data_IF_785574320536
#
_entry.id   IF_785574320536
#
_cell.length_a   1.000
_cell.length_b   1.000
_cell.length_c   1.000
_cell.angle_alpha   90.00
_cell.angle_beta   90.00
_cell.angle_gamma   90.00
#
_symmetry.space_group_name_H-M   'P 1'
#
loop_
_entity.id
_entity.type
_entity.pdbx_description
1 polymer ?
#
# COMPACT_ATOMS: atom_id res chain seq x y z
N UNK A 1 11.57 10.24 26.94
CA UNK A 1 11.85 8.80 26.09
C UNK A 1 10.30 7.98 25.41
N UNK A 2 9.29 7.93 26.31
CA UNK A 2 7.96 7.60 25.50
C UNK A 2 7.78 8.78 24.01
N UNK A 3 7.91 9.47 24.65
CA UNK A 3 7.83 10.49 22.88
C UNK A 3 8.54 10.18 21.98
N UNK A 4 9.99 9.77 21.72
CA UNK A 4 10.22 9.24 20.96
C UNK A 4 10.16 8.08 20.39
N UNK A 5 9.88 6.97 21.50
CA UNK A 5 9.19 5.83 21.13
C UNK A 5 8.26 5.88 20.39
N UNK A 6 6.82 6.48 20.33
CA UNK A 6 6.14 7.10 19.42
C UNK A 6 5.94 7.85 18.21
N UNK A 7 7.20 8.72 18.09
CA UNK A 7 7.50 9.42 16.76
C UNK A 7 7.64 8.02 15.72
N UNK A 8 7.48 8.91 14.61
CA UNK A 8 7.65 8.00 13.68
C UNK A 8 9.27 7.59 13.16
N UNK A 9 10.15 8.90 13.33
CA UNK A 9 11.85 8.62 13.97
C UNK A 9 11.70 7.82 14.47
N UNK A 10 11.78 7.37 15.87
CA UNK A 10 12.00 6.37 16.74
C UNK A 10 11.69 5.13 16.77
N UNK A 11 10.57 5.29 16.14
CA UNK A 11 10.06 3.84 15.36
C UNK A 11 10.48 3.23 14.57
N UNK A 12 10.84 3.65 13.64
CA UNK A 12 11.93 3.47 12.23
C UNK A 12 13.13 3.12 12.65
N UNK A 13 13.75 4.03 13.85
CA UNK A 13 15.28 3.77 14.22
C UNK A 13 15.32 2.43 15.13
N UNK A 14 14.59 2.30 15.66
CA UNK A 14 14.38 1.06 16.21
C UNK A 14 13.85 0.13 15.61
N UNK A 15 13.00 -0.18 14.93
CA UNK A 15 13.04 -1.55 14.08
C UNK A 15 14.26 -1.60 12.67
N UNK A 16 15.24 -0.05 12.68
CA UNK A 16 16.25 -0.56 11.81
C UNK A 16 17.33 -1.34 12.46
N UNK A 17 17.76 -0.52 14.02
CA UNK A 17 18.62 -1.22 14.49
C UNK A 17 18.43 -2.44 15.09
N UNK A 18 16.83 -2.78 15.61
CA UNK A 18 16.10 -4.31 16.35
C UNK A 18 16.41 -5.17 14.54
N UNK A 19 16.23 -4.98 13.56
CA UNK A 19 16.20 -5.75 12.20
C UNK A 19 18.00 -5.84 12.00
N UNK A 20 19.09 -4.83 12.23
CA UNK A 20 20.15 -5.15 12.18
C UNK A 20 20.65 -6.23 13.12
N UNK A 21 20.55 -5.98 14.26
CA UNK A 21 21.05 -6.62 15.44
C UNK A 21 20.91 -7.94 14.75
N UNK A 22 19.21 -8.22 15.13
CA UNK A 22 19.16 -9.51 14.77
C UNK A 22 18.85 -10.32 13.43
N UNK A 23 19.10 -9.46 12.26
CA UNK A 23 20.03 -9.80 11.02
C UNK A 23 21.38 -10.65 11.20
N UNK A 24 22.17 -9.90 11.80
CA UNK A 24 23.72 -10.35 12.68
C UNK A 24 23.79 -11.42 13.35
N UNK A 25 22.92 -11.26 14.56
CA UNK A 25 22.58 -12.60 15.29
C UNK A 25 22.53 -13.95 14.74
N UNK A 26 21.43 -13.87 14.06
CA UNK A 26 21.18 -15.29 12.68
C UNK A 26 22.29 -15.46 12.33
N UNK A 27 22.64 -14.39 11.21
CA UNK A 27 23.83 -14.75 10.42
C UNK A 27 25.15 -15.34 11.34
N UNK A 28 25.32 -15.23 12.38
CA UNK A 28 26.49 -15.19 13.25
C UNK A 28 26.30 -16.86 13.61
N UNK A 29 25.00 -16.68 14.08
CA UNK A 29 24.55 -18.24 14.61
C UNK A 29 24.16 -19.43 13.84
N UNK A 30 24.13 -19.13 12.89
CA UNK A 30 23.88 -19.88 11.64
C UNK A 30 25.45 -20.28 11.28
N UNK A 31 26.05 -19.56 10.90
CA UNK A 31 27.80 -19.97 10.91
C UNK A 31 28.76 -20.41 11.82
N UNK A 32 28.48 -20.59 13.16
CA UNK A 32 28.71 -21.19 14.29
C UNK A 32 27.97 -22.43 14.21
N UNK A 33 27.18 -22.73 14.36
CA UNK A 33 26.20 -24.03 14.21
C UNK A 33 27.05 -25.05 13.42
N UNK A 34 27.08 -24.37 11.71
CA UNK A 34 27.41 -24.76 10.45
C UNK A 34 29.30 -25.14 10.63
N UNK A 35 29.81 -24.09 11.40
CA UNK A 35 31.12 -24.55 11.74
C UNK A 35 31.95 -25.82 12.50
N UNK A 36 30.72 -25.73 13.64
CA UNK A 36 31.10 -27.11 14.87
C UNK A 36 31.27 -28.46 14.17
N UNK A 37 29.79 -28.67 13.61
CA UNK A 37 29.79 -30.32 12.93
C UNK A 37 30.97 -30.20 11.92
N UNK A 38 31.09 -29.50 10.35
CA UNK A 38 31.94 -29.80 9.83
C UNK A 38 33.43 -29.92 10.41
N UNK A 39 33.60 -29.50 11.08
CA UNK A 39 35.07 -28.85 11.46
C UNK A 39 35.63 -30.53 12.25
N UNK A 40 34.25 -31.06 13.37
CA UNK A 40 34.73 -32.33 14.07
C UNK A 40 35.03 -33.41 12.92
N UNK A 41 34.63 -33.66 12.27
CA UNK A 41 34.21 -34.73 11.08
C UNK A 41 35.16 -34.51 10.41
N UNK A 42 35.81 -33.69 9.68
CA UNK A 42 36.90 -33.72 8.64
C UNK A 42 37.78 -33.44 9.60
N UNK A 43 38.48 -33.34 10.58
CA UNK A 43 39.78 -33.55 11.59
C UNK A 43 39.66 -34.92 11.92
N UNK A 44 38.34 -35.57 12.27
CA UNK A 44 38.40 -37.08 12.65
C UNK A 44 38.94 -38.02 11.48
N UNK A 45 38.11 -38.18 10.15
CA UNK A 45 38.76 -38.44 8.88
C UNK A 45 39.99 -38.07 8.34
N UNK A 46 40.65 -37.02 8.56
CA UNK A 46 42.06 -37.07 8.47
C UNK A 46 43.17 -37.45 9.30
N UNK A 47 42.35 -37.56 11.00
CA UNK A 47 43.79 -38.22 11.46
C UNK A 47 43.29 -39.92 11.24
N UNK A 48 41.98 -40.29 11.06
CA UNK A 48 42.01 -41.85 10.74
C UNK A 48 43.04 -42.03 9.39
N UNK A 49 43.01 -41.46 8.38
CA UNK A 49 43.61 -41.76 7.18
C UNK A 49 45.07 -41.63 7.58
N UNK A 50 45.46 -40.98 8.23
CA UNK A 50 47.16 -40.70 9.31
C UNK A 50 47.59 -41.86 9.68
N UNK A 51 46.43 -42.40 10.88
CA UNK A 51 46.48 -43.24 11.40
C UNK A 51 46.46 -44.95 10.57
N UNK A 52 45.37 -44.98 9.63
CA UNK A 52 45.70 -45.98 9.03
C UNK A 52 46.99 -46.46 8.19
N UNK A 53 47.70 -45.60 7.22
CA UNK A 53 48.76 -45.62 7.02
C UNK A 53 50.05 -45.81 7.91
N UNK A 54 50.00 -44.90 9.34
CA UNK A 54 51.13 -45.48 9.92
C UNK A 54 50.56 -47.54 10.22
N UNK A 55 49.36 -47.49 10.53
CA UNK A 55 49.12 -49.31 11.03
C UNK A 55 49.62 -50.04 10.21
N UNK A 56 48.96 -50.02 9.06
CA UNK A 56 49.99 -50.09 7.82
C UNK A 56 51.16 -50.47 7.09
N UNK A 57 51.73 -49.25 7.43
CA UNK A 57 53.04 -49.06 7.58
C UNK A 57 53.84 -50.26 8.26
N UNK A 58 52.97 -49.95 9.49
CA UNK A 58 54.19 -51.02 10.92
C UNK A 58 53.40 -52.80 10.89
N UNK A 59 52.62 -52.65 9.91
CA UNK A 59 52.56 -54.39 9.70
C UNK A 59 53.05 -55.00 8.46
N UNK A 60 53.37 -53.91 7.62
CA UNK A 60 54.42 -54.38 6.75
C UNK A 60 55.99 -54.56 6.90
N UNK A 61 55.98 -54.37 7.96
CA UNK A 61 57.80 -54.43 8.90
C UNK A 61 57.65 -55.76 9.86
N UNK A 62 58.59 -56.52 9.92
CA UNK A 62 58.74 -57.40 10.55
C UNK A 62 59.21 -56.64 11.88
N UNK A 63 58.35 -58.11 13.14
CA UNK A 63 57.89 -57.35 14.30
C UNK A 63 59.07 -57.01 15.47
N UNK A 64 60.43 -56.93 14.71
CA UNK A 64 62.01 -56.98 15.33
C UNK A 64 62.02 -55.21 15.08
N UNK A 65 61.65 -55.14 13.69
CA UNK A 65 62.51 -53.81 13.90
C UNK A 65 60.56 -52.36 13.77
N UNK A 66 59.60 -53.08 14.09
CA UNK A 66 58.18 -52.15 14.66
C UNK A 66 59.06 -51.32 15.57
N UNK A 67 59.38 -51.35 16.56
CA UNK A 67 59.83 -50.35 17.80
C UNK A 67 60.67 -49.49 17.22
N UNK A 68 62.08 -50.01 16.61
CA UNK A 68 62.73 -49.02 15.81
C UNK A 68 62.14 -47.72 14.82
N UNK A 69 61.17 -48.22 13.32
CA UNK A 69 59.81 -47.59 12.65
C UNK A 69 59.08 -46.53 14.21
N UNK A 70 58.45 -47.09 15.11
CA UNK A 70 57.79 -46.20 15.88
C UNK A 70 58.64 -45.66 16.37
N UNK A 71 59.87 -45.48 17.01
CA UNK A 71 61.04 -44.55 17.54
C UNK A 71 61.49 -43.32 16.50
N UNK A 72 61.12 -43.61 14.99
CA UNK A 72 60.92 -42.80 13.89
C UNK A 72 60.13 -41.64 13.36
N UNK A 73 59.21 -42.22 14.38
CA UNK A 73 57.93 -41.28 14.23
C UNK A 73 57.32 -39.47 14.49
N UNK A 74 57.49 -38.94 13.19
CA UNK A 74 58.07 -37.26 14.14
C UNK A 74 56.94 -36.86 15.30
N UNK A 75 57.07 -35.75 15.27
CA UNK A 75 56.73 -34.57 16.49
C UNK A 75 55.15 -34.93 16.14
N UNK A 76 54.44 -35.37 17.17
CA UNK A 76 52.90 -35.39 17.13
C UNK A 76 52.50 -36.68 17.46
N UNK A 77 52.72 -37.85 16.93
CA UNK A 77 52.44 -39.32 17.25
C UNK A 77 53.67 -40.14 18.01
N UNK A 78 53.14 -40.72 19.07
CA UNK A 78 54.02 -42.00 19.87
C UNK A 78 53.20 -42.64 19.78
N UNK A 79 53.76 -44.11 19.62
CA UNK A 79 53.11 -45.56 19.35
C UNK A 79 54.00 -46.37 20.49
N UNK A 80 53.14 -46.99 21.32
CA UNK A 80 53.97 -47.98 22.02
C UNK A 80 52.88 -49.32 22.18
N UNK A 81 53.92 -50.10 22.29
CA UNK A 81 53.85 -51.78 21.60
C UNK A 81 53.69 -52.35 23.02
N UNK A 82 52.88 -52.37 24.44
CA UNK A 82 53.13 -52.91 25.49
C UNK A 82 51.18 -51.99 26.11
N UNK A 83 50.52 -53.11 26.47
CA UNK A 83 49.46 -53.27 27.37
C UNK A 83 49.65 -52.83 28.49
N UNK A 84 49.15 -51.22 28.29
CA UNK A 84 48.43 -51.20 29.93
C UNK A 84 47.09 -50.29 29.46
N UNK A 85 46.00 -51.65 29.93
CA UNK A 85 44.89 -50.94 30.42
C UNK A 85 44.68 -49.61 30.76
N UNK A 86 44.17 -48.63 30.06
CA UNK A 86 44.11 -47.40 30.59
C UNK A 86 42.64 -47.41 31.31
N UNK A 87 42.60 -46.56 31.72
CA UNK A 87 41.35 -46.76 33.34
C UNK A 87 39.98 -45.49 32.27
N UNK A 88 38.91 -46.49 32.34
CA UNK A 88 37.97 -45.80 31.52
C UNK A 88 37.89 -44.04 31.56
N UNK A 89 38.56 -43.87 30.59
CA UNK A 89 38.30 -42.47 29.65
C UNK A 89 37.23 -42.26 29.26
N UNK A 90 36.83 -40.87 28.99
CA UNK A 90 35.56 -40.56 28.21
C UNK A 90 35.88 -40.93 26.78
N UNK A 91 34.90 -41.54 25.60
CA UNK A 91 35.18 -42.28 24.34
C UNK A 91 34.91 -41.33 23.58
N UNK A 92 36.24 -40.64 22.57
CA UNK A 92 35.91 -39.84 21.38
C UNK A 92 34.77 -40.78 20.24
N UNK A 93 33.76 -40.45 20.17
CA UNK A 93 32.88 -41.45 19.11
C UNK A 93 33.23 -41.19 18.23
N UNK A 94 33.42 -39.37 17.56
CA UNK A 94 32.99 -39.72 15.95
C UNK A 94 34.48 -39.82 15.49
N UNK A 95 36.18 -39.97 16.24
CA UNK A 95 37.08 -40.55 15.70
C UNK A 95 36.73 -42.06 15.73
N UNK A 96 36.41 -42.42 17.12
CA UNK A 96 36.70 -44.20 16.73
C UNK A 96 35.69 -44.51 15.56
N UNK A 97 34.57 -44.00 15.19
CA UNK A 97 34.12 -44.79 14.09
C UNK A 97 34.61 -43.80 13.06
N UNK A 98 35.04 -42.92 12.63
CA UNK A 98 36.04 -42.94 11.73
C UNK A 98 37.27 -44.12 11.33
N UNK A 99 37.80 -44.11 12.79
CA UNK A 99 38.74 -45.11 12.66
C UNK A 99 38.38 -46.59 11.85
N UNK A 100 37.34 -46.81 13.10
CA UNK A 100 36.65 -47.99 12.01
C UNK A 100 35.99 -48.61 10.74
N UNK A 101 35.56 -46.95 10.15
CA UNK A 101 35.79 -47.24 8.73
C UNK A 101 36.88 -47.20 7.91
N UNK A 102 37.83 -46.77 8.26
CA UNK A 102 39.37 -46.42 7.69
C UNK A 102 40.00 -48.17 7.70
N UNK A 103 39.84 -48.39 9.10
CA UNK A 103 40.35 -49.56 8.96
C UNK A 103 40.02 -51.24 9.66
N UNK A 104 39.16 -50.92 9.30
CA UNK A 104 38.19 -52.03 9.14
C UNK A 104 37.59 -52.55 10.74
N UNK A 105 36.12 -53.41 10.25
CA UNK A 105 35.63 -53.55 11.94
C UNK A 105 35.98 -54.74 12.63
N UNK A 106 37.23 -55.59 11.90
CA UNK A 106 37.84 -56.61 12.96
C UNK A 106 38.80 -56.25 13.57
N UNK A 107 39.30 -54.86 13.75
CA UNK A 107 40.61 -54.41 14.78
C UNK A 107 39.51 -53.69 16.09
N UNK A 108 40.09 -54.06 17.04
CA UNK A 108 39.37 -53.58 18.56
C UNK A 108 39.74 -52.35 18.45
N UNK A 109 38.98 -51.19 17.60
CA UNK A 109 39.57 -50.13 17.49
C UNK A 109 38.67 -49.07 19.03
N UNK A 110 39.39 -48.26 19.75
CA UNK A 110 38.81 -47.10 20.72
C UNK A 110 39.62 -45.96 20.39
N UNK A 111 39.22 -44.98 20.60
CA UNK A 111 40.07 -43.84 20.69
C UNK A 111 39.03 -42.92 22.34
N UNK A 112 40.18 -42.73 22.96
CA UNK A 112 39.94 -41.70 24.25
C UNK A 112 40.64 -40.50 24.63
N UNK A 113 41.00 -39.82 25.30
CA UNK A 113 40.54 -38.18 25.70
C UNK A 113 41.84 -39.09 26.79
N UNK A 114 42.96 -38.25 26.22
CA UNK A 114 44.43 -38.54 26.81
C UNK A 114 44.44 -37.63 28.51
N UNK A 115 45.06 -38.39 29.77
CA UNK A 115 45.21 -37.82 30.85
C UNK A 115 46.49 -37.09 30.84
N UNK A 116 46.40 -35.78 31.63
CA UNK A 116 47.99 -35.09 31.23
C UNK A 116 48.59 -35.41 31.13
N UNK A 117 49.31 -36.60 32.07
CA UNK A 117 50.12 -37.29 32.39
C UNK A 117 51.03 -38.24 30.91
N UNK A 118 49.51 -38.51 30.27
CA UNK A 118 50.31 -39.68 29.16
C UNK A 118 50.49 -38.62 28.19
N UNK A 119 49.66 -37.62 27.81
CA UNK A 119 50.37 -35.92 27.40
C UNK A 119 51.67 -35.78 27.42
N UNK A 120 52.20 -36.03 28.67
CA UNK A 120 53.53 -35.46 29.07
C UNK A 120 54.88 -36.25 28.68
N UNK A 121 54.45 -36.90 27.62
CA UNK A 121 55.49 -37.96 26.92
C UNK A 121 56.93 -37.30 26.40
N UNK A 122 58.24 -37.47 26.83
CA UNK A 122 58.94 -36.70 27.00
C UNK A 122 59.64 -37.12 25.09
N UNK A 123 59.18 -35.98 24.43
CA UNK A 123 59.91 -36.54 22.80
C UNK A 123 61.27 -35.44 22.96
N UNK A 124 62.38 -36.41 23.21
CA UNK A 124 63.67 -35.47 22.65
C UNK A 124 64.46 -34.65 23.99
N UNK A 125 65.30 -34.75 24.18
CA UNK A 125 66.47 -34.11 25.45
C UNK A 125 66.22 -32.35 25.74
N UNK A 126 65.04 -32.07 25.41
CA UNK A 126 64.63 -30.63 25.64
C UNK A 126 63.20 -30.59 25.89
N UNK A 127 62.90 -30.05 27.21
CA UNK A 127 61.40 -30.29 27.58
C UNK A 127 61.01 -29.27 27.20
N UNK A 128 59.60 -29.07 26.22
CA UNK A 128 59.16 -27.76 25.41
C UNK A 128 58.53 -26.82 27.24
N UNK A 129 58.93 -25.62 26.88
CA UNK A 129 58.66 -24.60 27.80
C UNK A 129 57.19 -24.94 28.41
N UNK A 130 56.96 -25.05 29.49
CA UNK A 130 55.81 -25.15 29.99
C UNK A 130 54.70 -24.37 29.60
N UNK A 131 54.12 -24.01 28.74
CA UNK A 131 52.76 -23.57 27.75
C UNK A 131 51.63 -24.52 27.91
N UNK A 132 50.93 -24.78 29.31
CA UNK A 132 49.83 -25.50 29.23
C UNK A 132 48.66 -25.46 28.22
N UNK A 133 49.51 -27.15 27.41
CA UNK A 133 48.77 -27.70 26.43
C UNK A 133 47.58 -28.55 27.41
N UNK A 134 46.28 -27.04 26.96
CA UNK A 134 44.88 -27.09 27.43
C UNK A 134 44.22 -28.21 26.93
N UNK A 135 44.28 -28.58 25.81
CA UNK A 135 43.91 -29.86 24.62
C UNK A 135 43.85 -30.84 24.98
N UNK A 136 43.21 -31.79 25.67
CA UNK A 136 43.80 -33.42 25.85
C UNK A 136 43.64 -34.22 24.55
N UNK A 137 45.08 -34.08 24.86
CA UNK A 137 45.78 -35.45 23.43
C UNK A 137 45.13 -36.67 23.22
N UNK A 138 44.50 -36.97 22.19
CA UNK A 138 44.28 -38.27 22.27
C UNK A 138 44.70 -39.72 21.89
N UNK A 139 44.31 -40.57 22.50
CA UNK A 139 44.88 -41.84 22.82
C UNK A 139 43.95 -43.00 21.95
N UNK A 140 44.76 -43.85 21.29
CA UNK A 140 43.79 -44.87 20.44
C UNK A 140 44.86 -46.21 20.76
N UNK A 141 43.61 -47.03 21.39
CA UNK A 141 44.18 -48.17 21.54
C UNK A 141 43.36 -48.81 20.12
N UNK A 142 44.25 -50.05 19.41
CA UNK A 142 44.41 -50.76 18.42
C UNK A 142 44.85 -51.73 18.88
N UNK A 143 44.08 -53.18 18.08
CA UNK A 143 45.27 -54.62 17.59
C UNK A 143 45.19 -54.23 16.41
N UNK A 144 46.82 -54.93 16.03
CA UNK A 144 47.16 -55.24 14.56
C UNK A 144 46.70 -56.20 14.31
N UNK A 145 47.06 -56.77 13.24
CA UNK A 145 46.02 -58.38 12.50
C UNK A 145 46.84 -59.18 13.26
N UNK A 146 47.83 -58.96 13.26
CA UNK A 146 49.37 -60.22 13.87
C UNK A 146 48.61 -60.41 15.67
N UNK A 147 47.77 -59.88 15.66
CA UNK A 147 47.06 -59.32 17.49
C UNK A 147 47.90 -59.18 18.60
N UNK A 148 49.05 -57.94 18.02
CA UNK A 148 50.08 -57.29 18.85
C UNK A 148 49.65 -55.78 18.68
N UNK A 149 49.07 -55.91 20.42
CA UNK A 149 48.46 -54.57 20.87
C UNK A 149 49.13 -53.17 20.45
N UNK A 150 48.33 -52.04 20.02
CA UNK A 150 48.95 -50.63 19.68
C UNK A 150 48.90 -50.20 20.38
N UNK A 151 49.30 -49.07 21.15
CA UNK A 151 48.42 -47.93 21.80
C UNK A 151 49.59 -46.80 20.87
N UNK A 152 48.68 -45.79 20.56
CA UNK A 152 49.16 -44.66 19.76
C UNK A 152 48.41 -43.31 20.61
N UNK A 153 49.40 -42.53 20.62
CA UNK A 153 49.38 -41.06 21.68
C UNK A 153 49.42 -39.97 20.53
N UNK A 154 48.64 -39.29 20.05
CA UNK A 154 48.17 -38.21 19.63
C UNK A 154 48.28 -36.80 20.20
N UNK A 155 49.11 -36.18 19.45
CA UNK A 155 48.86 -34.62 20.49
C UNK A 155 48.46 -33.58 19.06
N UNK A 156 47.55 -32.70 19.81
CA UNK A 156 47.31 -31.89 18.75
C UNK A 156 47.32 -31.03 17.91
N UNK A 157 48.00 -31.33 16.87
CA UNK A 157 48.63 -30.53 15.81
C UNK A 157 47.89 -29.61 15.52
N UNK A 158 48.27 -28.10 16.45
CA UNK A 158 48.05 -26.91 16.10
C UNK A 158 47.97 -26.48 14.64
N UNK A 159 47.52 -27.01 13.72
CA UNK A 159 47.55 -25.94 12.52
C UNK A 159 46.12 -26.04 12.51
N UNK A 160 45.59 -24.20 13.01
CA UNK A 160 43.99 -23.81 12.37
C UNK A 160 43.76 -23.26 11.08
N UNK A 161 44.10 -24.52 9.95
CA UNK A 161 43.51 -24.27 8.62
C UNK A 161 41.98 -23.98 8.80
N UNK A 162 41.85 -22.70 8.68
CA UNK A 162 39.74 -22.76 8.69
C UNK A 162 40.00 -22.78 7.34
N UNK A 163 39.37 -23.83 6.21
CA UNK A 163 39.55 -23.76 4.87
C UNK A 163 38.52 -22.47 4.59
N UNK A 164 39.18 -21.54 3.65
CA UNK A 164 38.15 -20.64 3.14
C UNK A 164 36.80 -21.28 2.08
N UNK A 165 36.25 -21.71 2.68
CA UNK A 165 35.06 -22.37 1.99
C UNK A 165 34.24 -21.11 1.30
N UNK A 166 33.63 -20.95 -0.05
CA UNK A 166 32.71 -20.63 -0.49
C UNK A 166 31.50 -20.16 0.40
N UNK A 167 30.92 -20.74 1.47
CA UNK A 167 30.07 -20.28 2.30
C UNK A 167 29.57 -19.34 2.78
N UNK A 168 31.11 -18.50 2.91
CA UNK A 168 30.71 -17.02 3.36
C UNK A 168 29.93 -15.69 2.12
N UNK A 169 29.91 -16.40 0.85
CA UNK A 169 28.86 -15.65 0.17
C UNK A 169 27.67 -16.26 0.28
N UNK A 170 27.06 -16.97 0.31
CA UNK A 170 26.10 -17.66 1.27
C UNK A 170 25.31 -16.94 2.50
N UNK A 171 25.92 -16.86 3.40
CA UNK A 171 25.98 -15.71 4.28
C UNK A 171 25.69 -14.47 4.48
N UNK A 172 26.61 -13.60 3.42
CA UNK A 172 26.32 -12.56 2.96
C UNK A 172 25.04 -12.25 2.21
N UNK A 173 24.94 -12.96 0.57
CA UNK A 173 23.61 -13.23 0.52
C UNK A 173 22.18 -13.45 1.27
N UNK A 174 22.33 -14.04 2.57
CA UNK A 174 20.88 -14.08 3.31
C UNK A 174 21.34 -12.78 4.69
N UNK A 175 22.36 -12.23 4.78
CA UNK A 175 21.93 -11.28 5.62
C UNK A 175 21.51 -9.52 4.52
N UNK A 176 21.96 -9.73 2.94
CA UNK A 176 21.54 -8.72 2.16
C UNK A 176 19.84 -8.59 1.71
N UNK A 177 19.26 -10.03 1.48
CA UNK A 177 18.18 -10.47 1.88
C UNK A 177 17.46 -10.03 2.70
N UNK A 178 17.76 -10.44 4.63
CA UNK A 178 17.34 -9.61 5.85
C UNK A 178 17.20 -7.93 5.47
N UNK A 179 18.77 -7.06 5.23
CA UNK A 179 18.53 -5.92 4.73
C UNK A 179 17.25 -5.39 3.79
N UNK A 180 17.19 -6.00 3.22
CA UNK A 180 16.32 -5.43 2.07
C UNK A 180 15.09 -6.13 2.09
N UNK A 181 14.46 -6.57 2.82
CA UNK A 181 13.53 -6.87 3.48
C UNK A 181 12.97 -5.72 4.78
N UNK A 182 13.96 -5.49 5.23
CA UNK A 182 14.02 -4.39 6.29
C UNK A 182 13.72 -3.56 6.13
N UNK A 183 14.99 -2.73 4.91
CA UNK A 183 14.48 -1.79 3.80
C UNK A 183 12.84 -1.89 3.24
N UNK A 184 12.30 -2.90 2.97
CA UNK A 184 11.47 -2.32 2.12
C UNK A 184 10.31 -2.46 3.14
N UNK A 185 10.21 -2.46 4.08
CA UNK A 185 9.53 -2.94 5.07
C UNK A 185 9.33 -1.21 5.68
N UNK A 186 10.16 -1.03 6.19
CA UNK A 186 10.67 0.63 6.66
C UNK A 186 9.98 0.97 5.49
N UNK A 187 10.16 1.56 4.28
CA UNK A 187 9.58 2.20 3.14
C UNK A 187 8.49 2.42 3.21
N UNK A 188 7.85 1.17 3.59
CA UNK A 188 6.65 0.93 3.26
C UNK A 188 5.63 1.67 4.70
N UNK A 189 6.41 1.27 5.68
CA UNK A 189 5.70 1.91 7.10
C UNK A 189 6.03 3.66 6.60
N UNK A 190 6.88 4.31 6.30
CA UNK A 190 7.46 5.90 5.87
C UNK A 190 6.03 6.00 5.06
N UNK A 191 5.82 5.56 4.14
CA UNK A 191 4.95 6.06 2.54
C UNK A 191 3.77 5.16 2.66
N UNK A 192 3.08 4.90 3.00
CA UNK A 192 2.01 4.28 3.48
C UNK A 192 0.85 5.32 3.72
N UNK A 193 1.11 6.08 5.10
CA UNK A 193 0.45 6.82 5.81
C UNK A 193 0.31 8.67 4.92
N UNK A 194 1.39 9.01 4.18
CA UNK A 194 1.31 9.97 3.45
C UNK A 194 0.43 9.60 2.02
N UNK A 195 0.36 8.46 1.46
CA UNK A 195 -0.37 7.85 0.51
C UNK A 195 -1.98 8.17 0.72
N UNK A 196 -2.35 8.30 2.16
CA UNK A 196 -3.54 8.08 2.79
C UNK A 196 -4.03 9.88 2.92
N UNK A 197 -3.36 10.31 3.39
CA UNK A 197 -3.52 11.75 3.33
C UNK A 197 -3.70 12.43 1.82
N UNK A 198 -2.48 11.96 0.72
CA UNK A 198 -2.60 12.75 -0.12
C UNK A 198 -4.12 12.53 -1.12
N UNK A 199 -5.07 10.88 -0.93
CA UNK A 199 -6.39 10.59 -1.42
C UNK A 199 -6.74 11.38 -0.65
N UNK A 200 -6.93 11.77 0.80
CA UNK A 200 -8.25 11.82 1.41
C UNK A 200 -8.40 13.70 0.75
N UNK A 201 -7.18 14.54 1.06
CA UNK A 201 -7.08 15.79 0.02
C UNK A 201 -7.95 15.78 -1.55
N UNK A 202 -7.19 15.01 -2.32
CA UNK A 202 -8.44 15.09 -3.56
C UNK A 202 -9.52 14.82 -3.50
N UNK A 203 -9.72 13.49 -2.55
CA UNK A 203 -11.38 13.44 -2.63
C UNK A 203 -11.72 14.24 -1.36
N UNK A 204 -11.48 15.83 -1.03
CA UNK A 204 -12.03 16.25 -0.09
C UNK A 204 -12.13 17.60 -1.15
N UNK A 205 -11.53 17.61 -1.99
CA UNK A 205 -12.21 18.79 -3.65
C UNK A 205 -13.33 18.07 -4.01
N UNK A 206 -13.91 16.85 -3.68
CA UNK A 206 -15.01 16.44 -4.96
C UNK A 206 -15.89 16.53 -3.54
N UNK A 207 -15.76 15.97 -2.55
CA UNK A 207 -16.56 16.19 -1.08
C UNK A 207 -16.17 16.51 0.27
N UNK A 208 -16.75 17.55 0.04
CA UNK A 208 -16.56 17.91 1.30
C UNK A 208 -16.95 17.11 2.72
N UNK A 209 -17.96 16.76 2.52
CA UNK A 209 -18.46 16.02 4.05
C UNK A 209 -18.44 14.45 3.85
N UNK A 210 -17.01 14.29 3.28
CA UNK A 210 -16.33 13.23 3.55
C UNK A 210 -15.89 12.73 4.83
N UNK A 211 -16.23 11.67 5.31
CA UNK A 211 -15.47 10.89 6.91
C UNK A 211 -14.24 11.40 7.39
N UNK A 212 -13.79 12.23 8.54
CA UNK A 212 -12.83 12.33 9.16
C UNK A 212 -11.78 11.77 8.87
N UNK A 213 -10.33 11.83 8.95
CA UNK A 213 -9.38 10.60 8.68
C UNK A 213 -9.13 10.58 10.20
N UNK A 214 -9.01 8.96 10.25
CA UNK A 214 -8.32 8.50 11.93
C UNK A 214 -7.25 9.05 12.34
N UNK A 215 -7.27 9.20 13.33
CA UNK A 215 -6.28 10.34 14.90
C UNK A 215 -5.31 9.12 14.51
N UNK A 216 -4.83 8.09 14.05
CA UNK A 216 -3.98 6.68 14.21
C UNK A 216 -2.58 6.97 13.80
N UNK A 217 -1.80 6.13 14.46
CA UNK A 217 -0.32 5.72 13.77
C UNK A 217 0.41 6.96 14.82
N UNK A 218 1.88 6.98 14.17
CA UNK A 218 2.57 7.54 14.76
C UNK A 218 2.02 9.36 14.83
N UNK A 219 3.21 9.98 16.00
CA UNK A 219 2.58 11.24 16.48
C UNK A 219 2.99 12.59 15.32
N UNK A 220 3.68 12.25 14.35
CA UNK A 220 3.34 13.06 13.36
C UNK A 220 2.31 12.48 12.40
N UNK A 221 1.80 11.24 11.84
CA UNK A 221 0.38 10.95 11.37
C UNK A 221 -0.76 11.58 11.82
N UNK A 222 -0.54 11.62 13.28
CA UNK A 222 -1.42 11.70 13.70
C UNK A 222 -1.93 13.26 14.00
N UNK A 223 -1.08 13.90 14.26
CA UNK A 223 -0.96 15.71 14.06
C UNK A 223 -1.27 15.58 12.81
N UNK A 224 -0.92 15.14 11.59
CA UNK A 224 -1.06 15.76 10.05
C UNK A 224 -2.48 15.47 10.29
N UNK A 225 -2.97 14.30 10.40
CA UNK A 225 -4.80 13.78 10.37
C UNK A 225 -5.62 14.87 10.99
N UNK A 226 -4.95 14.98 12.35
CA UNK A 226 -5.96 16.11 13.53
C UNK A 226 -6.10 17.71 12.48
N UNK A 227 -4.99 18.25 11.88
CA UNK A 227 -4.98 19.41 11.34
C UNK A 227 -5.31 19.11 10.17
N UNK A 228 -5.74 17.97 9.32
CA UNK A 228 -6.49 17.94 8.16
C UNK A 228 -8.19 17.89 8.23
N UNK A 229 -8.33 17.35 9.68
CA UNK A 229 -9.75 17.22 9.92
C UNK A 229 -9.95 18.55 10.44
N UNK A 230 -9.72 19.63 11.25
CA UNK A 230 -9.61 20.61 11.40
C UNK A 230 -9.88 21.72 10.58
N UNK A 231 -8.64 21.36 9.21
CA UNK A 231 -9.16 22.17 7.90
C UNK A 231 -10.41 22.44 7.19
N UNK A 232 -10.29 20.94 7.14
CA UNK A 232 -12.01 19.91 6.70
C UNK A 232 -13.00 20.69 7.55
N UNK A 233 -13.54 20.86 8.76
CA UNK A 233 -14.11 21.28 9.44
C UNK A 233 -14.54 22.91 9.27
N UNK A 234 -13.13 23.59 9.57
CA UNK A 234 -13.11 25.25 8.70
C UNK A 234 -13.91 25.38 7.37
N UNK A 235 -13.36 24.54 6.64
CA UNK A 235 -13.78 24.93 5.00
C UNK A 235 -15.52 24.66 5.15
N UNK A 236 -16.03 23.41 5.49
CA UNK A 236 -16.90 23.20 6.17
C UNK A 236 -17.69 23.82 7.06
N UNK A 237 -17.79 24.79 7.53
CA UNK A 237 -18.62 26.10 8.53
C UNK A 237 -17.96 27.09 7.75
N UNK A 238 -17.16 27.44 6.72
CA UNK A 238 -17.20 28.61 5.95
C UNK A 238 -18.47 28.64 4.76
N UNK A 239 -18.39 27.58 4.19
CA UNK A 239 -19.56 27.09 3.33
C UNK A 239 -20.73 27.06 3.55
N UNK A 240 -21.16 26.65 4.59
CA UNK A 240 -22.44 26.42 5.20
C UNK A 240 -22.45 27.50 5.81
N UNK A 241 -22.03 28.83 6.43
CA UNK A 241 -21.87 30.12 6.97
C UNK A 241 -22.66 31.04 5.70
N UNK A 242 -21.94 30.50 4.40
CA UNK A 242 -21.99 31.05 3.02
C UNK A 242 -23.36 31.06 2.68
N UNK A 243 -23.52 29.70 2.54
CA UNK A 243 -24.78 29.73 2.63
C UNK A 243 -25.94 29.97 2.77
N UNK A 244 -26.25 30.02 4.27
CA UNK A 244 -27.23 30.80 5.37
C UNK A 244 -27.22 32.11 4.96
N UNK A 245 -25.86 32.71 4.78
CA UNK A 245 -26.41 34.06 4.15
C UNK A 245 -26.57 34.57 3.25
N UNK A 246 -26.72 34.00 2.03
CA UNK A 246 -27.13 34.16 0.67
C UNK A 246 -28.49 33.80 0.88
N UNK A 247 -29.10 32.79 1.64
CA UNK A 247 -30.38 32.14 2.03
C UNK A 247 -31.18 33.62 2.50
N UNK A 248 -30.35 34.19 3.66
CA UNK A 248 -30.80 35.17 4.47
C UNK A 248 -31.03 36.45 3.75
N UNK A 249 -29.68 36.68 2.80
CA UNK A 249 -30.20 38.10 1.52
C UNK A 249 -31.38 37.62 0.75
N UNK A 250 -31.51 36.51 0.61
CA UNK A 250 -32.57 36.40 -0.67
C UNK A 250 -34.26 36.56 -0.20
N UNK A 251 -34.49 36.20 1.03
CA UNK A 251 -35.65 36.28 1.69
C UNK A 251 -35.31 37.92 1.80
N UNK A 252 -34.64 38.38 2.49
CA UNK A 252 -34.95 40.08 2.51
C UNK A 252 -34.83 41.01 1.38
N UNK A 253 -34.13 40.08 -0.08
CA UNK A 253 -34.97 40.39 -0.87
C UNK A 253 -36.28 40.29 -1.43
N UNK A 254 -36.82 39.22 -1.14
CA UNK A 254 -38.30 38.99 -1.43
C UNK A 254 -39.26 40.05 -1.12
N UNK A 255 -39.01 40.49 -0.07
CA UNK A 255 -39.63 41.46 0.92
C UNK A 255 -40.27 42.53 0.13
N UNK A 256 -38.87 43.54 -0.27
CA UNK A 256 -39.42 44.63 -0.95
C UNK A 256 -39.65 44.50 -2.01
N UNK A 257 -39.53 43.44 -2.77
CA UNK A 257 -39.78 42.92 -4.15
C UNK A 257 -41.17 42.65 -4.13
N UNK A 258 -41.95 41.83 -3.32
CA UNK A 258 -42.96 41.59 -3.19
C UNK A 258 -44.15 43.79 -3.36
N UNK A 259 -43.64 44.50 -2.15
CA UNK A 259 -43.77 45.42 -2.01
C UNK A 259 -44.17 46.51 -3.10
N UNK A 260 -42.82 46.39 -4.12
CA UNK A 260 -42.77 47.12 -5.43
C UNK A 260 -43.89 46.51 -6.38
N UNK A 261 -44.10 44.72 -6.23
CA UNK A 261 -45.21 44.77 -7.16
C UNK A 261 -46.62 45.24 -6.45
N UNK A 262 -47.13 45.11 -5.38
CA UNK A 262 -48.31 45.97 -4.73
C UNK A 262 -48.51 47.11 -5.42
N UNK A 263 -46.94 47.84 -4.98
CA UNK A 263 -46.69 49.73 -5.70
C UNK A 263 -47.40 49.57 -7.23
N UNK A 264 -46.95 48.54 -7.79
CA UNK A 264 -47.27 48.49 -9.46
C UNK A 264 -48.40 48.60 -9.73
N UNK A 265 -48.74 47.54 -8.68
CA UNK A 265 -50.88 47.69 -8.93
C UNK A 265 -51.11 48.84 -9.00
N UNK A 266 -50.53 50.18 -8.49
CA UNK A 266 -51.39 51.20 -8.24
C UNK A 266 -50.86 52.16 -9.75
N UNK A 267 -50.45 51.89 -10.62
CA UNK A 267 -50.05 52.52 -11.87
C UNK A 267 -51.13 52.57 -12.84
N UNK A 268 -51.67 53.76 -13.16
CA UNK A 268 -52.96 53.86 -13.78
C UNK A 268 -52.32 53.89 -15.63
N UNK A 269 -51.49 53.56 -15.90
CA UNK A 269 -51.17 53.47 -17.23
C UNK A 269 -51.08 51.69 -17.51
N UNK A 270 -52.34 50.78 -18.04
CA UNK A 270 -52.32 49.51 -17.95
C UNK A 270 -50.77 48.71 -18.79
N UNK A 271 -50.65 49.59 -19.88
CA UNK A 271 -49.02 49.23 -20.34
C UNK A 271 -47.65 49.48 -19.99
N UNK A 272 -47.66 50.43 -19.26
CA UNK A 272 -46.75 50.90 -18.17
C UNK A 272 -46.28 49.95 -17.22
N UNK A 273 -47.89 49.21 -16.95
CA UNK A 273 -47.83 48.82 -15.27
C UNK A 273 -47.55 46.97 -16.13
N UNK A 274 -47.74 46.61 -17.23
CA UNK A 274 -47.71 45.67 -17.68
C UNK A 274 -45.67 45.59 -17.80
N UNK A 275 -45.34 46.53 -18.52
CA UNK A 275 -44.33 46.07 -18.38
C UNK A 275 -42.69 46.52 -17.34
N UNK A 276 -43.58 47.13 -16.28
CA UNK A 276 -43.17 47.06 -15.07
C UNK A 276 -43.02 45.80 -14.15
N UNK A 277 -44.30 45.00 -14.28
CA UNK A 277 -44.51 43.81 -13.58
C UNK A 277 -43.62 42.80 -14.27
N UNK A 278 -43.57 42.42 -15.48
CA UNK A 278 -42.49 42.03 -16.40
C UNK A 278 -41.26 42.02 -15.98
N UNK A 279 -40.72 42.98 -15.75
CA UNK A 279 -39.03 43.75 -15.05
C UNK A 279 -39.02 42.57 -14.13
N UNK A 280 -39.74 43.21 -13.34
CA UNK A 280 -39.84 43.02 -11.70
C UNK A 280 -40.10 41.18 -11.62
N UNK A 281 -40.45 40.40 -12.51
CA UNK A 281 -40.40 39.23 -12.33
C UNK A 281 -38.90 39.06 -13.15
N UNK A 282 -38.66 39.38 -13.93
CA UNK A 282 -37.26 39.03 -14.61
C UNK A 282 -36.31 39.13 -13.11
N UNK A 283 -36.56 40.50 -12.70
CA UNK A 283 -35.47 40.55 -11.39
C UNK A 283 -35.49 39.60 -10.76
N UNK A 284 -36.61 39.20 -9.74
CA UNK A 284 -37.46 37.82 -9.12
C UNK A 284 -36.65 36.48 -9.90
N UNK A 285 -37.02 36.43 -11.27
CA UNK A 285 -36.04 34.97 -11.34
C UNK A 285 -34.81 35.35 -11.03
N UNK A 286 -34.21 36.24 -12.13
CA UNK A 286 -32.73 36.49 -11.82
C UNK A 286 -31.72 36.29 -10.03
N UNK A 287 -32.59 36.91 -9.13
CA UNK A 287 -32.02 37.09 -7.84
C UNK A 287 -32.38 34.80 -7.54
N UNK A 288 -33.43 34.39 -7.77
CA UNK A 288 -33.69 33.17 -7.65
C UNK A 288 -33.01 32.34 -7.98
N UNK A 289 -32.53 32.60 -9.39
CA UNK A 289 -31.32 31.57 -9.95
C UNK A 289 -29.92 31.74 -9.84
N UNK A 290 -29.63 33.34 -9.41
CA UNK A 290 -28.14 33.07 -8.77
C UNK A 290 -28.04 32.51 -7.62
N UNK A 291 -29.52 32.70 -6.49
CA UNK A 291 -28.79 31.55 -5.43
C UNK A 291 -28.94 29.60 -5.45
N UNK A 292 -29.69 29.52 -6.23
CA UNK A 292 -29.88 28.54 -6.76
C UNK A 292 -28.09 27.93 -7.62
N UNK A 293 -27.84 28.84 -8.14
CA UNK A 293 -26.24 29.25 -8.61
C UNK A 293 -25.30 28.59 -7.31
N UNK A 294 -25.35 29.26 -6.38
CA UNK A 294 -24.26 29.37 -5.63
C UNK A 294 -24.94 28.25 -4.44
N UNK A 295 -26.25 27.55 -4.10
CA UNK A 295 -27.04 26.52 -3.23
C UNK A 295 -26.72 25.51 -4.34
N UNK A 296 -26.56 25.71 -5.36
CA UNK A 296 -25.81 24.05 -6.07
C UNK A 296 -25.01 24.09 -5.91
N UNK A 297 -23.55 24.48 -5.31
CA UNK A 297 -22.02 24.09 -5.02
C UNK A 297 -22.75 23.02 -3.36
N UNK A 298 -23.32 23.51 -3.05
CA UNK A 298 -23.80 22.81 -1.78
C UNK A 298 -24.92 22.37 -1.08
N UNK A 299 -25.52 21.13 -2.02
CA UNK A 299 -26.57 20.40 -1.90
C UNK A 299 -25.84 19.44 -0.59
N UNK A 300 -26.06 19.33 0.39
CA UNK A 300 -25.89 18.80 1.85
C UNK A 300 -27.07 17.57 1.53
N UNK A 301 -27.30 17.52 0.59
CA UNK A 301 -28.68 16.10 0.31
C UNK A 301 -27.74 15.33 0.48
N UNK A 302 -28.44 14.47 1.35
CA UNK A 302 -28.65 12.67 1.33
C UNK A 302 -28.47 12.03 0.23
N UNK A 303 -27.37 10.91 -0.23
CA UNK A 303 -27.44 10.50 -1.33
C UNK A 303 -28.26 9.11 -1.02
N UNK A 304 -28.93 9.15 -1.99
CA UNK A 304 -30.15 7.53 -1.80
C UNK A 304 -30.66 7.51 -3.43
N UNK A 305 -30.74 6.50 -3.50
CA UNK A 305 -31.29 5.65 -4.75
C UNK A 305 -32.61 6.14 -5.16
N UNK A 306 -32.36 6.96 -6.65
CA UNK A 306 -33.21 7.38 -6.94
C UNK A 306 -34.02 6.69 -8.38
N UNK A 307 -35.01 6.32 -8.18
CA UNK A 307 -35.78 5.67 -9.31
C UNK A 307 -35.11 6.69 -10.63
N UNK A 308 -35.02 6.51 -11.76
CA UNK A 308 -34.87 7.48 -12.58
C UNK A 308 -35.98 7.54 -13.62
N UNK A 309 -36.63 6.62 -13.93
CA UNK A 309 -37.79 6.08 -14.83
C UNK A 309 -39.33 7.69 -13.98
N UNK A 310 -39.41 7.18 -12.46
CA UNK A 310 -40.15 7.69 -11.65
C UNK A 310 -39.70 9.20 -11.65
N UNK A 311 -38.46 9.49 -12.03
CA UNK A 311 -37.95 10.88 -11.76
C UNK A 311 -38.11 11.74 -13.22
N UNK A 312 -37.93 10.84 -14.03
CA UNK A 312 -38.16 12.07 -15.41
C UNK A 312 -39.62 11.69 -15.64
N UNK A 313 -40.34 11.27 -15.15
CA UNK A 313 -41.60 11.04 -15.51
C UNK A 313 -42.53 12.42 -14.83
N UNK A 314 -41.79 12.65 -13.16
CA UNK A 314 -42.27 13.13 -12.39
C UNK A 314 -41.96 14.48 -13.33
N UNK A 315 -41.08 14.89 -13.84
CA UNK A 315 -40.58 16.66 -14.36
C UNK A 315 -41.28 16.60 -15.10
N UNK A 316 -41.02 15.49 -16.34
CA UNK A 316 -41.78 15.87 -17.60
C UNK A 316 -44.02 16.28 -17.76
N UNK A 317 -44.11 15.35 -16.14
CA UNK A 317 -45.41 15.87 -16.18
C UNK A 317 -45.70 17.31 -15.81
N UNK A 318 -44.76 17.83 -14.93
CA UNK A 318 -44.48 19.37 -14.47
C UNK A 318 -44.44 20.01 -15.35
N UNK A 319 -43.77 19.81 -16.43
CA UNK A 319 -43.33 20.58 -17.44
C UNK A 319 -44.66 20.55 -18.42
N UNK A 320 -45.08 19.60 -18.86
CA UNK A 320 -46.65 19.74 -19.39
C UNK A 320 -47.68 20.51 -19.01
N UNK A 321 -48.09 20.18 -17.77
CA UNK A 321 -49.16 21.14 -16.79
C UNK A 321 -48.83 22.15 -17.21
N UNK A 322 -47.57 22.53 -17.20
CA UNK A 322 -46.92 24.30 -17.23
C UNK A 322 -47.10 24.53 -18.85
N UNK A 323 -48.02 23.62 -19.87
CA UNK A 323 -48.12 24.18 -21.15
C UNK A 323 -46.98 24.00 -21.90
N UNK A 324 -45.84 23.56 -21.34
CA UNK A 324 -44.69 22.84 -22.47
C UNK A 324 -44.70 21.61 -23.39
N UNK A 325 -44.35 21.93 -24.60
CA UNK A 325 -44.37 20.97 -25.26
C UNK A 325 -43.30 20.21 -25.53
N UNK A 326 -43.17 19.28 -24.32
CA UNK A 326 -42.51 18.01 -23.53
C UNK A 326 -43.03 16.53 -24.21
N UNK A 327 -42.01 15.54 -24.14
CA UNK A 327 -42.38 14.05 -24.41
C UNK A 327 -41.04 13.42 -23.99
N UNK A 328 -41.77 12.41 -23.08
CA UNK A 328 -40.63 11.51 -22.73
C UNK A 328 -41.06 10.22 -23.51
N UNK A 329 -39.84 9.38 -23.65
CA UNK A 329 -39.88 8.09 -24.49
C UNK A 329 -38.58 7.55 -23.96
N UNK A 330 -38.73 5.70 -23.84
CA UNK A 330 -38.04 5.35 -23.42
C UNK A 330 -37.92 5.12 -21.75
N UNK A 331 -37.07 3.94 -21.35
CA UNK A 331 -37.19 4.05 -20.02
C UNK A 331 -35.47 3.51 -19.71
N UNK A 332 -35.05 4.19 -18.96
CA UNK A 332 -33.33 3.62 -18.22
C UNK A 332 -33.64 1.89 -17.72
N UNK A 333 -34.65 1.84 -16.73
CA UNK A 333 -35.10 1.02 -15.91
C UNK A 333 -33.42 0.68 -14.74
N UNK A 334 -33.30 1.93 -14.37
CA UNK A 334 -32.48 2.26 -13.51
C UNK A 334 -32.30 2.76 -12.31
N UNK A 335 -31.43 2.18 -11.18
CA UNK A 335 -31.60 3.66 -10.31
C UNK A 335 -30.17 4.41 -9.55
N UNK A 336 -30.08 5.65 -9.49
CA UNK A 336 -28.75 6.24 -9.69
C UNK A 336 -28.68 6.33 -8.12
N UNK A 337 -27.58 6.20 -7.34
CA UNK A 337 -27.41 6.83 -6.17
C UNK A 337 -26.85 8.89 -6.54
N UNK A 338 -27.88 9.79 -6.17
CA UNK A 338 -27.93 10.60 -6.03
C UNK A 338 -28.78 11.35 -5.32
N UNK A 339 -28.78 13.20 -5.06
CA UNK A 339 -29.75 13.76 -4.39
C UNK A 339 -30.85 14.26 -4.76
N UNK A 340 -32.35 13.72 -4.90
CA UNK A 340 -33.35 13.37 -5.65
C UNK A 340 -33.80 15.17 -6.16
N UNK A 341 -33.88 15.98 -5.14
CA UNK A 341 -34.00 17.60 -5.67
C UNK A 341 -33.00 18.09 -6.47
N UNK A 342 -31.44 17.83 -6.63
CA UNK A 342 -30.61 18.24 -7.03
C UNK A 342 -30.92 17.80 -8.77
N UNK A 343 -31.26 16.32 -8.73
CA UNK A 343 -31.30 15.61 -9.82
C UNK A 343 -32.53 15.67 -10.93
N UNK A 344 -33.81 16.62 -9.81
CA UNK A 344 -34.99 16.84 -10.55
C UNK A 344 -34.68 18.82 -11.31
N UNK A 345 -33.90 18.90 -10.46
CA UNK A 345 -33.17 20.59 -10.86
C UNK A 345 -32.57 20.74 -11.77
N UNK A 346 -31.52 19.60 -12.19
CA UNK A 346 -30.81 19.45 -12.98
C UNK A 346 -31.85 19.07 -14.73
N UNK A 347 -32.86 17.74 -14.71
CA UNK A 347 -33.34 17.80 -15.82
C UNK A 347 -34.21 19.17 -16.02
N UNK A 348 -34.90 19.76 -14.96
CA UNK A 348 -36.18 21.10 -15.26
C UNK A 348 -35.12 21.81 -15.98
N UNK A 349 -34.07 22.18 -15.31
CA UNK A 349 -32.96 22.91 -16.48
C UNK A 349 -32.67 23.09 -17.34
N UNK A 350 -32.54 21.60 -18.16
CA UNK A 350 -32.41 20.95 -19.54
C UNK A 350 -33.67 21.23 -20.48
N UNK A 351 -35.02 20.67 -19.56
CA UNK A 351 -35.94 20.99 -20.30
C UNK A 351 -36.60 22.09 -20.84
N UNK A 352 -36.37 22.86 -19.32
CA UNK A 352 -36.62 24.77 -19.97
C UNK A 352 -36.20 25.14 -21.00
N UNK A 353 -34.30 24.72 -20.79
CA UNK A 353 -33.71 25.25 -21.99
C UNK A 353 -34.06 24.68 -23.27
N UNK A 354 -34.51 23.53 -23.70
CA UNK A 354 -34.97 22.69 -24.22
C UNK A 354 -36.22 23.81 -25.23
N UNK A 355 -37.01 23.71 -24.32
CA UNK A 355 -38.48 24.70 -24.66
C UNK A 355 -38.21 25.65 -24.94
N UNK A 356 -37.67 26.91 -24.22
CA UNK A 356 -36.93 27.92 -24.41
C UNK A 356 -36.36 28.49 -25.69
N UNK A 357 -35.57 27.43 -26.50
CA UNK A 357 -34.81 27.83 -27.34
C UNK A 357 -34.98 26.95 -28.85
N UNK A 358 -35.61 25.97 -28.30
CA UNK A 358 -35.86 25.11 -29.49
C UNK A 358 -37.80 25.07 -29.17
N UNK A 359 -38.27 25.39 -28.74
CA UNK A 359 -39.74 25.12 -28.57
C UNK A 359 -40.31 23.71 -28.37
N UNK A 360 -39.86 22.94 -27.85
CA UNK A 360 -39.77 21.25 -27.57
C UNK A 360 -38.81 20.93 -27.05
N UNK A 361 -38.78 20.00 -26.31
CA UNK A 361 -38.15 18.90 -25.52
C UNK A 361 -38.54 17.71 -25.83
N UNK A 362 -38.01 16.81 -26.58
CA UNK A 362 -37.77 15.17 -26.55
C UNK A 362 -36.87 14.66 -25.38
N UNK A 363 -37.15 14.31 -24.72
CA UNK A 363 -36.59 13.69 -23.63
C UNK A 363 -36.56 11.72 -24.09
N UNK A 364 -35.26 11.29 -24.04
CA UNK A 364 -35.33 10.13 -24.59
C UNK A 364 -34.45 9.41 -23.22
N UNK A 365 -34.65 8.29 -22.36
CA UNK A 365 -33.94 8.03 -21.68
C UNK A 365 -33.78 5.92 -21.92
N UNK A 366 -32.29 5.87 -21.75
CA UNK A 366 -31.89 4.87 -22.12
C UNK A 366 -31.09 4.31 -21.48
N UNK A 367 -30.26 2.33 -20.74
CA UNK A 367 -29.49 1.98 -20.23
C UNK A 367 -28.52 1.67 -21.56
N UNK A 368 -27.39 2.30 -21.22
CA UNK A 368 -26.18 1.67 -22.03
C UNK A 368 -25.07 1.48 -20.59
N UNK A 369 -25.66 -0.10 -20.85
CA UNK A 369 -24.64 -0.84 -19.95
C UNK A 369 -24.05 -0.92 -18.75
N UNK A 370 -23.73 -0.03 -17.86
CA UNK A 370 -23.46 0.41 -16.49
C UNK A 370 -23.76 1.98 -16.40
N UNK A 371 -24.37 2.60 -17.15
CA UNK A 371 -25.08 4.17 -17.30
C UNK A 371 -26.16 4.16 -17.99
N UNK A 372 -26.62 4.99 -17.43
CA UNK A 372 -27.76 5.48 -17.39
C UNK A 372 -27.62 7.13 -18.27
N UNK A 373 -28.15 6.50 -19.92
CA UNK A 373 -28.27 7.75 -20.49
C UNK A 373 -29.70 8.98 -20.87
N UNK A 374 -29.65 10.12 -20.79
CA UNK A 374 -31.07 10.78 -20.84
C UNK A 374 -30.16 11.76 -21.66
N UNK A 375 -31.27 11.72 -22.90
CA UNK A 375 -31.40 12.57 -23.90
C UNK A 375 -31.81 13.76 -24.14
N UNK A 376 -31.82 14.85 -24.19
CA UNK A 376 -33.09 15.88 -24.36
C UNK A 376 -32.75 17.02 -25.26
N UNK A 377 -33.59 16.80 -26.09
CA UNK A 377 -33.11 16.86 -27.85
C UNK A 377 -34.23 18.37 -27.55
N UNK A 378 -33.86 19.10 -28.52
CA UNK A 378 -35.02 20.40 -28.81
C UNK A 378 -34.63 20.75 -30.52
N UNK A 379 -35.41 21.81 -31.01
CA UNK A 379 -36.06 22.06 -32.48
C UNK A 379 -35.17 23.74 -32.88
N UNK A 380 -33.99 24.13 -31.83
CA UNK A 380 -33.42 25.20 -31.96
C UNK A 380 -32.71 25.64 -33.37
N UNK A 381 -32.16 26.73 -33.38
CA UNK A 381 -30.59 26.64 -34.12
C UNK A 381 -29.80 26.12 -33.56
N UNK A 382 -29.10 25.19 -32.75
CA UNK A 382 -28.34 24.86 -32.21
C UNK A 382 -27.22 25.96 -31.98
N UNK A 383 -26.18 25.27 -31.41
CA UNK A 383 -24.77 26.25 -30.99
C UNK A 383 -23.68 26.19 -31.42
N UNK A 384 -23.24 27.61 -31.81
CA UNK A 384 -21.99 27.44 -32.60
C UNK A 384 -20.55 26.53 -32.05
N UNK A 385 -19.70 25.82 -32.47
CA UNK A 385 -18.73 24.79 -31.90
C UNK A 385 -18.14 25.48 -31.43
N UNK A 386 -17.61 26.49 -31.46
CA UNK A 386 -16.53 27.42 -30.30
C UNK A 386 -17.21 27.70 -29.44
N UNK A 387 -18.37 27.89 -28.97
CA UNK A 387 -19.08 28.46 -27.95
C UNK A 387 -20.01 27.05 -26.87
N UNK A 388 -19.98 25.83 -27.12
CA UNK A 388 -20.24 24.71 -26.82
C UNK A 388 -19.70 24.38 -25.43
N UNK A 389 -18.62 25.09 -25.37
CA UNK A 389 -18.32 24.66 -23.98
C UNK A 389 -18.32 25.96 -23.15
N UNK A 390 -18.28 27.08 -23.58
CA UNK A 390 -18.93 28.75 -22.84
C UNK A 390 -20.37 28.63 -22.37
N UNK A 391 -21.39 28.05 -22.96
CA UNK A 391 -22.67 28.39 -22.43
C UNK A 391 -22.93 27.41 -21.04
N UNK A 392 -22.15 26.66 -20.61
CA UNK A 392 -22.14 26.16 -19.50
C UNK A 392 -21.41 26.82 -18.38
N UNK A 393 -20.45 28.64 -18.82
CA UNK A 393 -19.75 29.39 -17.94
C UNK A 393 -21.21 30.21 -17.76
N UNK A 394 -21.50 30.51 -16.00
CA UNK A 394 -22.14 31.49 -15.64
C UNK A 394 -22.16 32.64 -16.23
N UNK A 395 -23.47 33.24 -16.26
CA UNK A 395 -24.41 34.28 -16.81
C UNK A 395 -23.69 34.57 -19.21
N UNK A 396 -23.71 33.48 -19.06
CA UNK A 396 -22.97 33.79 -21.00
C UNK A 396 -24.26 33.19 -21.40
N UNK A 397 -24.47 33.75 -22.82
CA UNK A 397 -25.63 33.55 -23.65
C UNK A 397 -24.70 33.64 -25.29
N UNK A 398 -25.17 32.87 -25.77
CA UNK A 398 -24.83 32.90 -27.45
C UNK A 398 -25.50 34.26 -28.23
N UNK A 399 -26.97 34.58 -27.87
CA UNK A 399 -27.17 35.67 -28.11
C UNK A 399 -27.06 36.83 -27.78
N UNK A 400 -26.47 38.04 -28.52
CA UNK A 400 -26.21 39.46 -28.30
C UNK A 400 -27.26 40.37 -27.70
N UNK A 401 -28.31 40.11 -28.10
CA UNK A 401 -29.43 40.66 -28.18
C UNK A 401 -30.49 40.68 -26.74
N UNK A 402 -30.13 41.89 -25.93
CA UNK A 402 -30.97 42.25 -24.92
C UNK A 402 -32.40 42.03 -25.17
N UNK A 403 -32.86 41.16 -25.92
CA UNK A 403 -34.31 41.14 -26.58
C UNK A 403 -35.37 40.56 -25.07
N UNK A 404 -35.93 41.63 -24.37
CA UNK A 404 -36.66 40.91 -23.37
C UNK A 404 -37.86 39.86 -23.76
N UNK A 405 -37.60 39.06 -25.14
CA UNK A 405 -38.58 38.24 -25.23
C UNK A 405 -37.50 36.40 -25.05
N UNK A 406 -36.64 36.49 -25.10
CA UNK A 406 -35.84 35.08 -24.39
C UNK A 406 -35.75 35.24 -23.16
N UNK A 407 -36.10 36.06 -22.28
CA UNK A 407 -35.82 36.24 -20.67
C UNK A 407 -35.51 35.27 -20.37
N UNK A 408 -34.02 34.46 -20.24
CA UNK A 408 -32.56 33.87 -19.49
C UNK A 408 -31.77 34.26 -18.84
N UNK A 409 -31.40 34.01 -17.65
CA UNK A 409 -30.26 34.28 -17.19
C UNK A 409 -28.80 34.30 -17.58
N UNK A 410 -28.98 32.48 -18.16
CA UNK A 410 -27.57 32.01 -19.00
C UNK A 410 -27.11 31.13 -17.64
N UNK A 411 -27.71 30.71 -15.93
CA UNK A 411 -27.58 29.86 -15.14
C UNK A 411 -28.02 28.67 -15.24
N UNK A 412 -29.06 28.13 -16.34
CA UNK A 412 -29.49 26.99 -15.93
C UNK A 412 -28.65 25.95 -16.76
N UNK A 413 -27.95 26.00 -17.63
CA UNK A 413 -26.75 24.94 -17.89
C UNK A 413 -25.74 24.43 -16.84
N UNK A 414 -25.45 25.42 -16.42
CA UNK A 414 -24.21 25.84 -15.38
C UNK A 414 -24.62 25.18 -14.24
N UNK A 415 -26.18 24.97 -13.94
CA UNK A 415 -26.37 24.37 -12.61
C UNK A 415 -26.45 23.13 -12.98
N UNK A 416 -26.93 23.13 -14.23
CA UNK A 416 -27.05 21.30 -14.61
C UNK A 416 -25.58 20.64 -15.01
N UNK A 417 -24.82 21.50 -14.96
CA UNK A 417 -23.34 21.13 -14.99
C UNK A 417 -23.01 20.84 -13.87
N UNK A 418 -23.04 21.78 -12.92
CA UNK A 418 -22.64 21.31 -11.49
C UNK A 418 -23.09 20.30 -10.65
N UNK A 419 -24.86 20.15 -11.08
CA UNK A 419 -24.62 19.05 -10.90
C UNK A 419 -24.47 17.60 -11.03
N UNK A 420 -24.23 17.59 -12.56
CA UNK A 420 -24.01 16.35 -13.22
C UNK A 420 -22.72 16.09 -12.73
N UNK A 421 -21.69 17.03 -12.18
CA UNK A 421 -20.46 17.04 -12.20
C UNK A 421 -20.28 16.47 -10.35
N UNK A 422 -21.41 16.51 -9.81
CA UNK A 422 -21.30 16.03 -8.27
C UNK A 422 -21.91 15.36 -8.20
N UNK A 423 -22.43 14.37 -8.97
CA UNK A 423 -23.02 12.77 -9.35
C UNK A 423 -22.24 11.85 -10.22
N UNK A 424 -20.95 12.54 -10.14
CA UNK A 424 -20.00 11.97 -11.06
C UNK A 424 -20.71 11.46 -12.74
N UNK A 425 -21.45 12.25 -13.10
CA UNK A 425 -22.29 12.40 -14.29
C UNK A 425 -21.58 13.16 -15.16
N UNK A 426 -21.78 12.90 -16.48
CA UNK A 426 -21.34 13.68 -17.46
C UNK A 426 -22.45 14.34 -18.29
N UNK A 427 -21.94 15.67 -18.68
CA UNK A 427 -23.40 16.55 -19.46
C UNK A 427 -22.31 16.82 -20.55
N UNK A 428 -22.86 16.56 -22.14
CA UNK A 428 -22.49 17.25 -23.36
C UNK A 428 -23.43 17.33 -24.29
N UNK A 429 -23.04 18.55 -24.84
CA UNK A 429 -23.83 19.23 -25.95
C UNK A 429 -23.43 18.69 -27.21
N UNK A 430 -24.23 18.72 -27.87
CA UNK A 430 -23.82 18.42 -29.67
C UNK A 430 -25.17 18.80 -30.20
N UNK A 431 -25.07 19.48 -31.91
CA UNK A 431 -25.59 19.84 -32.56
C UNK A 431 -26.22 18.49 -33.66
N UNK A 432 -27.69 18.41 -33.47
CA UNK A 432 -28.46 16.93 -34.12
C UNK A 432 -28.11 17.39 -35.42
N UNK A 433 -28.19 16.29 -36.06
CA UNK A 433 -28.57 15.72 -37.66
C UNK A 433 -29.82 15.93 -37.91
N UNK A 434 -29.86 17.54 -38.90
CA UNK A 434 -31.14 18.02 -39.27
C UNK A 434 -31.85 19.51 -38.44
N UNK A 435 -30.48 19.81 -37.18
CA UNK A 435 -30.90 20.92 -36.46
C UNK A 435 -31.71 20.74 -35.38
N UNK A 436 -31.32 21.91 -34.33
CA UNK A 436 -31.35 21.57 -32.67
C UNK A 436 -30.09 21.15 -31.80
N UNK A 437 -30.30 21.31 -31.16
CA UNK A 437 -29.55 21.05 -29.84
C UNK A 437 -30.10 19.38 -28.81
N UNK A 438 -28.67 18.79 -29.01
CA UNK A 438 -29.52 17.31 -27.64
C UNK A 438 -28.34 17.67 -27.03
N UNK A 439 -28.66 17.52 -25.90
CA UNK A 439 -28.24 17.85 -23.97
C UNK A 439 -28.09 16.16 -24.07
N UNK A 440 -27.22 15.47 -23.95
CA UNK A 440 -26.80 14.06 -23.52
C UNK A 440 -26.29 13.78 -21.64
N UNK A 441 -27.06 13.54 -20.83
CA UNK A 441 -26.64 13.44 -19.51
C UNK A 441 -26.42 12.11 -19.02
N UNK A 442 -25.23 11.69 -18.72
CA UNK A 442 -24.92 10.03 -18.93
C UNK A 442 -24.30 10.12 -17.29
N UNK A 443 -25.32 9.26 -16.44
CA UNK A 443 -24.80 8.69 -15.02
C UNK A 443 -24.45 7.57 -14.76
N UNK A 444 -23.92 7.48 -13.89
CA UNK A 444 -22.71 5.74 -13.23
C UNK A 444 -24.11 5.45 -12.60
N UNK A 445 -23.93 3.85 -13.08
CA UNK A 445 -25.40 2.63 -12.05
C UNK A 445 -24.45 2.50 -11.16
N UNK A 446 -23.32 2.24 -11.31
CA UNK A 446 -22.10 2.21 -9.88
C UNK A 446 -22.52 3.26 -8.91
N UNK A 447 -23.17 2.84 -7.80
CA UNK A 447 -22.57 3.94 -7.01
C UNK A 447 -23.55 3.35 -5.59
#
# INVERSE_FOLDING_TARGET
>A
MKAFITSMQGRVFLVVIGGIVASALLTASLSDREGRQTFAQVRAAHTADRVEQLVSALEAVPPEFRPTLAATLGRGMSAQFAGRDAPPQESDAELTDALVDELGQDRNVRATQGTPAECATPIGNNPPSSRLITTPCRVISLTLRDGTPLRLVLLPEFRASRPRSFRWLVYGVVFLLCLGLLAYFVARMTTRPLGGLARAATALGRDINQPPLPENGPSEVRHAAAAFNLMQARIRSYVEERTEMLAAIAHDLQTPLTRLRLRLEKVTDETLRGKLVADLGAMELMIREGLDLATSLDTGGVKQRVDLDSLLSSVCADAIDAGQNVTLSGEAHASVLGIPIALQRCLANLIDNAVKYGGYARVVAEREGDKAVIRVRDGGPGIPEAQMERVFDPYYRVETSRSRETGGTGLGLTIARNIAHKHGATLVLCNAAGGGLECTLTLPLNG
#
